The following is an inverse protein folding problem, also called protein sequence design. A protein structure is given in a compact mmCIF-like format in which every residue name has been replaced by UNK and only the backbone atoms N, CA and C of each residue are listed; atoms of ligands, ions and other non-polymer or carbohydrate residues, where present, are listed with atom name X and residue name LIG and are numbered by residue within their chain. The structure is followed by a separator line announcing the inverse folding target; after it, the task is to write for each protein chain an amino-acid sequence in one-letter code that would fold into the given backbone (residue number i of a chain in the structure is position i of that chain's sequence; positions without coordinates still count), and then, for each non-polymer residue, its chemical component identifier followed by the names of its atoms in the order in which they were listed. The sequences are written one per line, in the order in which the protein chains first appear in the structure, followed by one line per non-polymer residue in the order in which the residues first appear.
data_IF_062497716856
#
_entry.id   IF_062497716856
#
_cell.length_a   1.000
_cell.length_b   1.000
_cell.length_c   1.000
_cell.angle_alpha   90.00
_cell.angle_beta   90.00
_cell.angle_gamma   90.00
#
_symmetry.space_group_name_H-M   'P 1'
#
loop_
_entity.id
_entity.type
_entity.pdbx_description
1 polymer ?
#
# COMPACT_ATOMS: atom_id res chain seq x y z
N UNK A 1 3.79 -12.38 33.93
CA UNK A 1 4.73 -12.69 32.38
C UNK A 1 3.32 -12.78 31.27
N UNK A 2 2.12 -12.87 32.10
CA UNK A 2 0.75 -13.15 31.09
C UNK A 2 0.58 -11.97 30.34
N UNK A 3 0.75 -10.84 31.11
CA UNK A 3 0.32 -9.76 30.24
C UNK A 3 1.06 -8.72 29.80
N UNK A 4 2.30 -9.17 29.04
CA UNK A 4 2.76 -8.73 27.62
C UNK A 4 2.29 -9.44 26.39
N UNK A 5 1.80 -10.39 26.77
CA UNK A 5 1.25 -10.97 25.06
C UNK A 5 0.06 -9.88 24.78
N UNK A 6 -0.92 -9.85 25.59
CA UNK A 6 -2.13 -9.59 25.23
C UNK A 6 -2.25 -7.79 24.31
N UNK A 7 -0.82 -7.18 24.63
CA UNK A 7 -0.10 -5.72 23.91
C UNK A 7 0.87 -6.02 22.95
N UNK A 8 1.61 -7.02 22.83
CA UNK A 8 1.77 -7.62 21.61
C UNK A 8 1.36 -8.20 20.42
N UNK A 9 0.12 -8.55 20.84
CA UNK A 9 -0.80 -9.01 19.81
C UNK A 9 -1.38 -7.57 19.78
N UNK A 10 -1.81 -6.95 20.13
CA UNK A 10 -2.62 -5.68 19.84
C UNK A 10 -1.44 -4.71 18.85
N UNK A 11 -0.78 -4.87 18.87
CA UNK A 11 0.20 -3.95 18.10
C UNK A 11 0.86 -4.51 16.49
N UNK A 12 0.49 -6.11 16.64
CA UNK A 12 0.47 -6.63 15.48
C UNK A 12 -0.31 -6.14 14.50
N UNK A 13 -2.04 -5.79 15.01
CA UNK A 13 -3.39 -5.99 14.36
C UNK A 13 -3.22 -4.22 14.43
N UNK A 14 -2.64 -3.64 15.13
CA UNK A 14 -2.72 -1.92 14.67
C UNK A 14 -2.33 -1.77 13.17
N UNK A 15 -1.28 -2.54 12.36
CA UNK A 15 -1.31 -1.91 10.19
C UNK A 15 -2.83 -2.33 10.28
N UNK A 16 -3.41 -2.93 10.29
CA UNK A 16 -4.64 -3.67 9.74
C UNK A 16 -6.12 -2.62 10.85
N UNK A 17 -5.96 -1.90 11.37
CA UNK A 17 -7.13 -0.82 11.95
C UNK A 17 -6.73 0.40 10.80
N UNK A 18 -5.60 0.58 11.30
CA UNK A 18 -5.27 1.71 10.88
C UNK A 18 -5.59 2.03 9.12
N UNK A 19 -5.19 0.81 8.35
CA UNK A 19 -5.31 0.98 7.08
C UNK A 19 -7.49 1.06 6.67
N UNK A 20 -8.03 1.03 7.83
CA UNK A 20 -9.84 0.80 7.68
C UNK A 20 -9.98 2.70 8.11
N UNK A 21 -9.43 3.43 8.22
CA UNK A 21 -9.45 5.08 8.90
C UNK A 21 -9.66 5.85 8.00
N UNK A 22 -9.34 5.51 6.73
CA UNK A 22 -9.03 6.50 5.68
C UNK A 22 -9.72 7.03 4.93
N UNK A 23 -11.30 7.66 5.24
CA UNK A 23 -12.16 7.88 4.81
C UNK A 23 -12.44 9.52 5.95
N UNK A 24 -11.53 10.74 5.35
CA UNK A 24 -12.15 11.93 6.45
C UNK A 24 -13.14 13.19 5.13
N UNK A 25 -14.29 12.81 5.79
CA UNK A 25 -15.22 14.08 5.46
C UNK A 25 -15.48 14.22 4.19
N UNK A 26 -17.12 14.28 3.40
CA UNK A 26 -17.52 14.32 2.32
C UNK A 26 -17.24 15.63 1.38
N UNK A 27 -16.64 15.64 0.15
CA UNK A 27 -16.08 16.50 -0.63
C UNK A 27 -17.00 18.07 -1.03
N UNK A 28 -16.63 18.88 -0.36
CA UNK A 28 -17.02 20.26 -0.27
C UNK A 28 -16.72 20.97 -1.49
N UNK A 29 -15.38 20.80 -1.92
CA UNK A 29 -14.92 21.73 -2.79
C UNK A 29 -13.99 21.01 -3.81
N UNK A 30 -12.94 21.64 -5.15
CA UNK A 30 -12.55 20.96 -5.81
C UNK A 30 -11.49 20.57 -5.06
N UNK A 31 -10.65 20.83 -3.80
CA UNK A 31 -9.29 20.22 -3.45
C UNK A 31 -9.78 19.32 -2.59
N UNK A 32 -11.07 19.21 -2.04
CA UNK A 32 -11.33 18.08 -1.28
C UNK A 32 -11.72 16.84 -2.13
N UNK A 33 -12.30 17.65 -3.84
CA UNK A 33 -12.42 16.23 -4.59
C UNK A 33 -11.08 15.44 -4.89
N UNK A 34 -10.03 16.25 -5.04
CA UNK A 34 -8.72 15.77 -5.10
C UNK A 34 -8.46 14.95 -4.04
N UNK A 35 -8.33 14.84 -3.21
CA UNK A 35 -7.70 14.38 -1.88
C UNK A 35 -9.08 13.06 -1.63
N UNK A 36 -9.80 13.40 -1.79
CA UNK A 36 -10.63 12.15 -1.66
C UNK A 36 -10.74 11.09 -2.72
N UNK A 37 -10.31 11.72 -4.21
CA UNK A 37 -10.06 10.40 -4.95
C UNK A 37 -8.76 10.23 -4.50
N UNK A 38 -7.43 10.90 -4.31
CA UNK A 38 -6.30 10.49 -3.64
C UNK A 38 -6.49 9.11 -2.53
N UNK A 39 -7.39 9.26 -1.58
CA UNK A 39 -7.77 8.13 -0.65
C UNK A 39 -8.19 7.50 -1.37
N UNK A 40 -9.46 6.82 -1.89
CA UNK A 40 -9.95 5.99 -2.58
C UNK A 40 -8.27 5.15 -3.63
N UNK A 41 -7.62 5.86 -4.37
CA UNK A 41 -6.49 5.13 -4.78
C UNK A 41 -5.78 4.56 -3.87
N UNK A 42 -5.49 5.35 -2.94
CA UNK A 42 -4.21 4.89 -1.81
C UNK A 42 -4.94 3.59 -1.28
N UNK A 43 -6.25 3.43 -0.72
CA UNK A 43 -7.15 1.99 -0.33
C UNK A 43 -6.98 1.32 -1.51
N UNK A 44 -7.04 1.37 -2.35
CA UNK A 44 -7.28 0.04 -3.77
C UNK A 44 -5.78 -0.17 -3.96
N UNK A 45 -4.81 0.80 -3.86
CA UNK A 45 -3.42 0.46 -4.12
C UNK A 45 -2.83 -0.69 -2.89
N UNK A 46 -2.85 -0.74 -1.45
CA UNK A 46 -2.85 -1.29 -0.58
C UNK A 46 -3.98 -2.64 -0.49
N UNK A 47 -5.17 -2.34 -1.07
CA UNK A 47 -6.14 -3.62 -0.90
C UNK A 47 -5.38 -4.46 -1.86
N UNK A 48 -5.09 -3.97 -3.37
CA UNK A 48 -4.76 -5.04 -4.11
C UNK A 48 -3.43 -5.26 -4.05
N UNK A 49 -2.33 -4.82 -3.32
CA UNK A 49 -0.96 -5.16 -2.70
C UNK A 49 -1.26 -6.77 -1.94
N UNK A 50 -2.14 -6.02 -1.08
CA UNK A 50 -2.12 -7.03 0.13
C UNK A 50 -2.93 -8.39 -0.91
N UNK A 51 -3.55 -8.01 -1.78
CA UNK A 51 -4.53 -9.29 -2.32
C UNK A 51 -2.93 -9.92 -2.90
N UNK A 52 -2.37 -9.35 -3.95
CA UNK A 52 -1.39 -9.94 -4.58
C UNK A 52 0.24 -10.32 -4.16
N UNK A 53 0.09 -10.34 -2.46
CA UNK A 53 0.91 -10.45 -1.84
C UNK A 53 0.36 -12.09 -1.73
N UNK A 54 -0.78 -12.16 -1.19
CA UNK A 54 -1.80 -13.59 -0.73
C UNK A 54 -1.46 -14.59 -1.81
N UNK A 55 -1.63 -13.89 -3.29
CA UNK A 55 -1.91 -14.77 -4.42
C UNK A 55 -0.30 -15.30 -4.66
N UNK A 56 0.45 -14.48 -4.68
CA UNK A 56 1.95 -14.63 -4.75
C UNK A 56 2.44 -15.99 -3.86
N UNK A 57 1.64 -15.61 -2.35
CA UNK A 57 2.64 -17.08 -1.79
C UNK A 57 1.52 -18.49 -1.96
N UNK A 58 0.19 -18.21 -2.36
CA UNK A 58 -0.47 -19.49 -2.76
C UNK A 58 -0.01 -19.88 -3.96
N UNK A 59 0.67 -19.16 -4.80
CA UNK A 59 1.29 -19.84 -5.73
C UNK A 59 2.89 -21.13 -5.69
N UNK A 60 3.56 -20.06 -4.43
CA UNK A 60 4.53 -20.43 -3.70
C UNK A 60 4.28 -21.82 -3.36
N UNK A 61 3.20 -21.80 -2.08
CA UNK A 61 2.86 -22.74 -1.80
C UNK A 61 2.44 -24.04 -2.54
N UNK A 62 1.63 -23.77 -3.92
CA UNK A 62 1.33 -24.84 -4.57
C UNK A 62 2.90 -25.35 -5.32
N UNK A 63 3.87 -24.60 -5.93
CA UNK A 63 4.45 -25.20 -6.56
C UNK A 63 5.45 -25.89 -5.30
N UNK A 64 6.03 -25.59 -4.17
CA UNK A 64 6.64 -26.27 -3.01
C UNK A 64 5.53 -27.39 -2.77
N UNK A 65 4.03 -27.65 -2.47
CA UNK A 65 3.66 -29.05 -2.41
C UNK A 65 3.61 -29.80 -3.88
N UNK A 66 4.02 -29.45 -5.09
CA UNK A 66 4.19 -29.94 -6.33
C UNK A 66 5.45 -30.95 -6.14
N UNK A 67 6.48 -30.70 -5.40
CA UNK A 67 7.67 -31.39 -5.52
C UNK A 67 7.37 -32.97 -5.72
N UNK A 68 7.32 -33.40 -7.09
CA UNK A 68 7.28 -34.72 -7.63
C UNK A 68 6.67 -34.83 -8.52
N UNK A 69 5.58 -33.69 -9.21
CA UNK A 69 5.32 -34.04 -10.71
C UNK A 69 5.31 -32.84 -11.63
N UNK A 70 5.74 -33.46 -12.36
CA UNK A 70 6.67 -32.16 -13.42
C UNK A 70 5.26 -31.24 -14.17
N UNK A 71 4.08 -32.09 -14.23
CA UNK A 71 2.69 -31.22 -14.48
C UNK A 71 2.53 -30.11 -13.32
N UNK A 72 2.54 -30.40 -12.23
CA UNK A 72 1.95 -29.70 -10.81
C UNK A 72 2.75 -28.42 -10.92
N UNK A 73 4.29 -28.72 -10.86
CA UNK A 73 5.47 -27.81 -11.10
C UNK A 73 5.08 -26.36 -12.42
N UNK A 74 4.65 -27.06 -13.51
CA UNK A 74 4.49 -26.41 -14.38
C UNK A 74 3.45 -25.05 -14.03
N UNK A 75 2.14 -25.54 -13.49
CA UNK A 75 1.20 -25.09 -12.98
C UNK A 75 1.58 -24.27 -11.75
N UNK A 76 2.45 -24.45 -10.80
CA UNK A 76 3.11 -23.70 -9.85
C UNK A 76 3.48 -22.56 -10.19
N UNK A 77 4.55 -22.84 -11.32
CA UNK A 77 5.40 -21.93 -11.74
C UNK A 77 4.80 -20.62 -12.35
N UNK A 78 3.61 -21.02 -13.31
CA UNK A 78 2.69 -19.86 -13.76
C UNK A 78 2.19 -19.28 -12.80
N UNK A 79 1.31 -19.63 -11.63
CA UNK A 79 1.01 -19.07 -10.64
C UNK A 79 2.23 -17.78 -9.99
N UNK A 80 2.80 -18.46 -10.05
CA UNK A 80 4.22 -17.66 -9.26
C UNK A 80 4.63 -16.38 -10.13
N UNK A 81 4.64 -16.52 -11.22
CA UNK A 81 5.08 -15.83 -12.65
C UNK A 81 3.68 -14.98 -12.58
N UNK A 82 2.57 -15.42 -12.71
CA UNK A 82 1.36 -14.16 -12.46
C UNK A 82 1.22 -13.46 -11.54
N UNK A 83 1.48 -14.09 -10.23
CA UNK A 83 1.86 -12.80 -8.94
C UNK A 83 2.61 -12.01 -8.73
N UNK A 84 3.79 -12.52 -9.43
CA UNK A 84 5.14 -11.59 -9.52
C UNK A 84 4.67 -10.05 -10.53
N UNK A 85 4.05 -10.51 -11.69
CA UNK A 85 3.78 -9.75 -12.60
C UNK A 85 2.47 -8.69 -11.72
N UNK A 86 1.86 -9.24 -11.14
CA UNK A 86 0.64 -8.00 -10.50
C UNK A 86 1.54 -7.59 -9.63
N UNK A 87 2.67 -7.47 -8.96
CA UNK A 87 3.51 -7.00 -8.33
C UNK A 87 4.41 -5.66 -8.63
N UNK A 88 4.99 -6.68 -9.95
CA UNK A 88 5.79 -5.75 -10.86
C UNK A 88 5.20 -4.36 -11.09
N UNK A 89 4.07 -4.61 -12.18
CA UNK A 89 3.15 -3.40 -12.30
C UNK A 89 3.05 -2.53 -10.95
N UNK A 90 2.31 -3.14 -10.38
CA UNK A 90 1.52 -2.05 -8.97
C UNK A 90 3.00 -1.22 -8.44
N UNK A 91 3.98 -1.67 -8.38
CA UNK A 91 5.95 -1.47 -7.85
C UNK A 91 5.83 -0.13 -9.45
N UNK A 92 5.31 -0.70 -9.83
CA UNK A 92 6.06 0.58 -11.56
C UNK A 92 5.21 1.60 -11.61
N UNK A 93 4.13 1.65 -11.32
CA UNK A 93 2.87 2.32 -11.20
C UNK A 93 3.18 3.73 -10.18
N UNK A 94 3.07 3.11 -8.95
CA UNK A 94 3.41 3.67 -7.69
C UNK A 94 5.12 4.18 -7.63
N UNK A 95 6.24 3.98 -8.19
CA UNK A 95 7.23 4.25 -8.51
C UNK A 95 7.30 5.00 -9.76
N UNK A 96 6.58 5.43 -10.63
CA UNK A 96 6.00 6.26 -11.86
C UNK A 96 5.58 7.67 -10.99
N UNK A 97 4.61 7.21 -10.28
CA UNK A 97 4.23 8.68 -9.79
C UNK A 97 5.33 9.18 -8.35
N UNK A 98 5.90 8.11 -7.38
CA UNK A 98 7.28 8.88 -6.92
C UNK A 98 8.01 9.57 -7.54
N UNK A 99 8.23 9.27 -8.60
CA UNK A 99 9.20 9.61 -10.16
C UNK A 99 9.24 10.82 -9.97
N UNK A 100 7.67 11.45 -10.57
CA UNK A 100 7.46 12.72 -11.03
C UNK A 100 7.32 13.39 -9.99
N UNK A 101 6.27 12.86 -8.83
CA UNK A 101 6.87 14.15 -7.89
C UNK A 101 7.92 14.35 -7.42
N UNK A 102 8.76 13.73 -7.19
CA UNK A 102 9.86 14.18 -6.67
C UNK A 102 10.40 14.72 -7.93
N UNK A 103 10.63 14.57 -9.39
CA UNK A 103 11.28 15.18 -10.29
C UNK A 103 11.08 16.69 -10.59
N UNK A 104 9.52 17.04 -9.93
CA UNK A 104 8.82 17.92 -10.68
C UNK A 104 8.83 19.05 -9.32
N UNK A 105 9.58 18.79 -8.08
CA UNK A 105 9.35 19.57 -6.88
C UNK A 105 8.17 19.82 -6.59
N UNK A 106 7.41 18.79 -6.33
CA UNK A 106 5.90 19.21 -5.65
C UNK A 106 6.16 18.75 -4.15
N UNK A 107 6.96 18.86 -3.69
CA UNK A 107 7.43 18.68 -2.47
C UNK A 107 7.70 20.03 -1.59
N UNK A 108 6.76 20.66 -2.14
CA UNK A 108 6.78 22.52 -1.69
C UNK A 108 5.65 22.25 0.01
N UNK A 109 5.93 21.97 0.61
CA UNK A 109 5.75 22.47 1.89
C UNK A 109 6.74 22.71 3.25
N UNK A 110 7.14 24.49 2.46
CA UNK A 110 8.12 25.11 3.52
C UNK A 110 6.69 25.70 4.16
N UNK A 111 6.83 25.05 5.44
CA UNK A 111 5.79 26.46 6.42
C UNK A 111 6.46 27.61 6.00
N UNK A 112 5.45 29.00 5.41
CA UNK A 112 5.57 29.90 5.20
C UNK A 112 5.32 30.54 6.48
N UNK A 113 6.36 31.08 7.53
CA UNK A 113 5.93 31.70 8.77
C UNK A 113 4.89 32.91 8.55
N UNK A 114 4.16 32.85 9.00
CA UNK A 114 3.01 34.11 8.81
C UNK A 114 3.72 35.08 9.36
N UNK A 115 4.15 36.58 8.70
CA UNK A 115 4.36 37.82 9.24
C UNK A 115 3.82 38.53 10.42
N UNK A 116 4.41 38.19 10.91
CA UNK A 116 4.60 38.74 12.98
C UNK A 116 5.06 40.02 12.42
N UNK A 117 3.99 40.93 12.52
CA UNK A 117 4.07 42.28 13.06
C UNK A 117 5.20 42.32 14.30
N UNK A 118 5.70 43.07 14.48
CA UNK A 118 6.83 43.95 15.68
C UNK A 118 6.30 44.54 15.90
N UNK A 119 5.41 44.93 17.38
CA UNK A 119 4.90 45.96 17.75
C UNK A 119 6.18 46.81 17.98
N UNK A 120 6.24 48.64 17.31
CA UNK A 120 6.94 49.09 17.53
C UNK A 120 7.39 49.91 19.29
#
# INVERSE_FOLDING_TARGET
MKKSIGIVLGTMLTPFIASAAVFTAPATNIGSLATWLSQIFNVATTLILSAAVVFFLFGVFQYVMAAGDAAAQKTGRSHIINGLIGIAVMVSVWGLVTFFTNSLGATSNMPIPAPTVQPV
#
